data_IF_748931350989
#
_entry.id   IF_748931350989
#
_cell.length_a   1.000
_cell.length_b   1.000
_cell.length_c   1.000
_cell.angle_alpha   90.00
_cell.angle_beta   90.00
_cell.angle_gamma   90.00
#
_symmetry.space_group_name_H-M   'P 1'
#
loop_
_entity.id
_entity.type
_entity.pdbx_description
1 polymer ?
#
# COMPACT_ATOMS: atom_id res chain seq x y z
N UNK A 1 15.19 7.93 9.66
CA UNK A 1 15.21 7.99 10.61
C UNK A 1 15.10 8.82 12.39
N UNK A 2 16.44 9.25 12.07
CA UNK A 2 17.00 9.74 13.57
C UNK A 2 15.62 11.43 13.42
N UNK A 3 15.72 11.69 12.16
CA UNK A 3 14.49 12.91 11.95
C UNK A 3 13.38 13.04 12.59
N UNK A 4 12.64 12.16 12.20
CA UNK A 4 11.08 11.88 13.06
C UNK A 4 11.30 11.57 14.52
N UNK A 5 11.80 10.90 14.79
CA UNK A 5 12.03 10.54 16.33
C UNK A 5 12.83 11.29 17.15
N UNK A 6 13.45 12.76 16.84
CA UNK A 6 13.55 13.96 17.01
C UNK A 6 12.33 14.65 17.01
N UNK A 7 12.24 14.69 16.25
CA UNK A 7 10.48 15.52 16.34
C UNK A 7 9.76 15.55 17.11
N UNK A 8 9.22 13.91 17.46
CA UNK A 8 8.60 13.24 18.69
C UNK A 8 9.06 13.52 20.02
N UNK A 9 10.48 13.44 20.06
CA UNK A 9 10.72 13.96 21.23
C UNK A 9 10.57 15.28 21.96
N UNK A 10 10.57 16.33 20.48
CA UNK A 10 10.45 17.81 20.94
C UNK A 10 8.83 18.79 21.09
N UNK A 11 8.29 17.68 20.68
CA UNK A 11 6.25 18.32 21.18
C UNK A 11 5.89 18.24 21.55
N UNK A 12 6.90 17.49 23.13
CA UNK A 12 6.22 17.08 24.88
C UNK A 12 5.73 18.34 25.76
N UNK A 13 5.08 19.13 25.20
CA UNK A 13 4.40 19.62 26.02
C UNK A 13 2.67 19.34 26.37
N UNK A 14 1.94 18.15 26.06
CA UNK A 14 0.63 17.63 26.42
C UNK A 14 1.04 16.23 26.66
N UNK A 15 0.11 15.88 27.98
CA UNK A 15 0.48 14.62 28.31
C UNK A 15 0.54 13.68 27.58
N UNK A 16 1.59 12.57 27.00
CA UNK A 16 1.38 11.82 25.89
C UNK A 16 0.53 10.54 26.42
N UNK A 17 -0.09 9.55 25.45
CA UNK A 17 -1.00 8.74 25.43
C UNK A 17 -0.11 7.21 26.11
N UNK A 18 -0.60 6.19 26.60
CA UNK A 18 0.16 5.02 26.39
C UNK A 18 0.36 4.23 25.48
N UNK A 19 0.06 5.04 24.53
CA UNK A 19 0.24 4.09 22.90
C UNK A 19 0.91 4.88 22.24
N UNK A 20 1.47 5.82 21.98
CA UNK A 20 2.74 6.67 21.95
C UNK A 20 3.83 6.09 22.90
N UNK A 21 3.82 6.34 24.03
CA UNK A 21 4.80 6.08 24.84
C UNK A 21 4.97 4.21 24.86
N UNK A 22 4.19 3.21 24.32
CA UNK A 22 4.74 2.32 23.52
C UNK A 22 5.38 2.13 22.17
N UNK A 23 4.58 3.20 21.38
CA UNK A 23 5.41 3.15 20.21
C UNK A 23 6.76 3.54 20.14
N UNK A 24 7.05 4.71 21.53
CA UNK A 24 8.53 5.70 21.53
C UNK A 24 9.38 4.31 22.05
N UNK A 25 8.80 3.34 23.01
CA UNK A 25 9.65 2.47 23.54
C UNK A 25 10.14 1.29 22.78
N UNK A 26 9.04 0.39 21.61
CA UNK A 26 9.40 -0.05 20.53
C UNK A 26 10.56 0.56 19.36
N UNK A 27 10.76 1.81 19.32
CA UNK A 27 11.71 2.43 18.65
C UNK A 27 13.17 2.93 19.59
N UNK A 28 13.00 2.61 20.29
CA UNK A 28 14.37 2.97 21.04
C UNK A 28 14.71 0.99 21.66
N UNK A 29 13.82 0.54 21.75
CA UNK A 29 14.56 -1.17 21.56
C UNK A 29 15.13 -1.54 20.13
N UNK A 30 14.58 -0.91 18.84
CA UNK A 30 15.00 -1.49 17.51
C UNK A 30 16.36 -0.58 17.84
N UNK A 31 16.59 0.78 18.43
CA UNK A 31 17.75 1.32 18.30
C UNK A 31 19.26 0.59 18.70
N UNK A 32 18.49 0.40 19.96
CA UNK A 32 19.09 -0.68 21.00
C UNK A 32 20.14 -2.12 20.11
N UNK A 33 18.95 -2.33 19.23
CA UNK A 33 19.14 -4.15 18.97
C UNK A 33 18.14 -4.15 17.78
N UNK A 34 19.18 -3.20 16.83
CA UNK A 34 17.82 -3.61 15.11
C UNK A 34 17.75 -5.18 14.70
N UNK A 35 16.59 -4.99 14.00
CA UNK A 35 16.52 -6.21 13.38
C UNK A 35 17.21 -6.68 12.21
N UNK A 36 18.26 -8.07 12.59
CA UNK A 36 18.73 -8.27 11.08
C UNK A 36 18.21 -9.09 10.32
N UNK A 37 18.65 -9.03 9.29
CA UNK A 37 18.10 -9.71 8.07
C UNK A 37 18.11 -11.03 7.93
N UNK A 38 19.14 -11.87 8.77
CA UNK A 38 19.13 -13.25 9.03
C UNK A 38 17.44 -13.38 10.15
N UNK A 39 16.96 -12.48 10.83
CA UNK A 39 16.36 -12.35 12.15
C UNK A 39 14.94 -12.48 10.99
N UNK A 40 14.99 -11.17 10.66
CA UNK A 40 13.63 -10.89 9.20
C UNK A 40 13.32 -12.42 8.42
N UNK A 41 14.70 -12.68 7.90
CA UNK A 41 14.50 -13.99 7.13
C UNK A 41 13.95 -14.88 7.99
N UNK A 42 14.38 -15.23 8.72
CA UNK A 42 13.96 -16.41 9.50
C UNK A 42 12.23 -15.94 9.96
N UNK A 43 11.61 -14.98 10.30
CA UNK A 43 10.44 -14.75 10.50
C UNK A 43 9.66 -14.54 9.50
N UNK A 44 9.93 -14.20 8.36
CA UNK A 44 9.36 -14.39 6.71
C UNK A 44 8.96 -15.99 6.30
N UNK A 45 9.82 -16.14 6.51
CA UNK A 45 9.93 -18.18 5.89
C UNK A 45 9.47 -18.53 7.54
N UNK A 46 9.08 -18.39 8.43
CA UNK A 46 8.40 -19.07 9.31
C UNK A 46 7.28 -19.45 9.07
N UNK A 47 6.02 -20.51 8.58
CA UNK A 47 4.45 -20.85 8.65
C UNK A 47 3.39 -19.32 8.81
N UNK A 48 4.08 -18.39 10.18
CA UNK A 48 3.15 -17.27 10.39
C UNK A 48 3.76 -16.62 9.85
N UNK A 49 4.80 -16.06 8.90
CA UNK A 49 4.98 -15.36 8.05
C UNK A 49 4.92 -15.14 6.87
N UNK A 50 4.95 -16.55 6.58
CA UNK A 50 4.41 -16.44 5.15
C UNK A 50 2.63 -16.78 5.19
N UNK A 51 2.05 -17.35 6.30
CA UNK A 51 0.45 -16.83 6.38
C UNK A 51 0.26 -15.43 6.59
N UNK A 52 0.62 -14.82 6.93
CA UNK A 52 0.85 -13.19 7.36
C UNK A 52 0.35 -12.39 5.58
N UNK A 53 2.03 -13.00 4.87
CA UNK A 53 2.03 -12.47 3.75
C UNK A 53 1.06 -13.02 2.78
N UNK A 54 0.61 -14.11 2.77
CA UNK A 54 -0.39 -14.74 1.88
C UNK A 54 -1.58 -14.08 2.17
N UNK A 55 -2.18 -13.38 3.18
CA UNK A 55 -3.64 -12.90 3.44
C UNK A 55 -3.25 -11.68 3.52
N UNK A 56 -2.39 -11.02 3.07
CA UNK A 56 -1.99 -9.35 2.85
C UNK A 56 -2.41 -9.64 0.95
N UNK A 57 -2.03 -10.41 0.34
CA UNK A 57 -2.65 -10.71 -1.57
C UNK A 57 -3.51 -11.11 -1.26
N UNK A 58 -4.09 -11.97 -0.57
CA UNK A 58 -5.69 -12.44 -0.69
C UNK A 58 -6.66 -11.36 -0.39
N UNK A 59 -6.24 -10.46 0.98
CA UNK A 59 -6.67 -8.95 1.07
C UNK A 59 -7.14 -8.21 -0.07
N UNK A 60 -5.56 -7.77 -0.81
CA UNK A 60 -5.75 -6.86 -2.05
C UNK A 60 -6.25 -7.53 -3.04
N UNK A 61 -6.23 -9.14 -3.37
CA UNK A 61 -7.06 -9.31 -4.23
C UNK A 61 -8.66 -9.43 -4.24
N UNK A 62 -9.28 -9.15 -2.61
CA UNK A 62 -10.49 -9.45 -2.53
C UNK A 62 -10.80 -8.13 -2.53
N UNK A 63 -10.13 -6.73 -2.58
CA UNK A 63 -9.95 -5.27 -2.63
C UNK A 63 -9.99 -4.99 -4.19
N UNK A 64 -9.79 -6.09 -5.32
CA UNK A 64 -9.86 -5.26 -6.47
C UNK A 64 -10.88 -4.48 -7.10
N UNK A 65 -10.96 -4.10 -7.85
CA UNK A 65 -12.08 -3.60 -9.08
C UNK A 65 -11.58 -3.82 -10.27
N UNK A 66 -13.04 -4.01 -10.98
CA UNK A 66 -13.09 -3.90 -12.26
C UNK A 66 -13.06 -2.39 -12.99
N UNK A 67 -11.98 -2.67 -14.23
CA UNK A 67 -12.12 -1.06 -14.70
C UNK A 67 -11.57 -1.79 -16.35
N UNK A 68 -12.07 -1.20 -17.38
CA UNK A 68 -11.61 -1.44 -18.61
C UNK A 68 -11.56 -3.02 -18.96
N UNK A 69 -12.38 -3.79 -18.55
CA UNK A 69 -12.73 -5.35 -18.93
C UNK A 69 -11.34 -6.38 -18.45
N UNK A 70 -10.40 -5.34 -17.20
CA UNK A 70 -9.18 -6.02 -16.54
C UNK A 70 -9.95 -5.66 -14.48
N UNK A 71 -9.38 -6.62 -13.89
CA UNK A 71 -8.98 -6.40 -12.26
C UNK A 71 -7.96 -5.59 -12.11
N UNK A 72 -8.41 -4.63 -11.65
CA UNK A 72 -7.13 -3.93 -11.22
C UNK A 72 -6.79 -4.09 -9.42
N UNK A 73 -5.81 -4.67 -9.19
CA UNK A 73 -5.68 -5.14 -7.73
C UNK A 73 -4.60 -3.95 -7.07
N UNK A 74 -5.18 -3.51 -5.75
CA UNK A 74 -4.70 -2.30 -5.00
C UNK A 74 -2.84 -2.55 -4.22
N UNK A 75 -2.30 -1.85 -4.49
CA UNK A 75 -0.84 -1.95 -3.48
C UNK A 75 -1.75 -1.99 -2.07
N UNK A 76 -1.43 -2.70 -0.62
CA UNK A 76 -1.35 -2.31 0.36
C UNK A 76 -0.06 -1.88 1.03
N UNK A 77 -0.35 -1.58 1.92
CA UNK A 77 1.23 -1.15 3.05
C UNK A 77 0.82 -1.22 4.41
N UNK A 78 1.82 -0.49 5.26
CA UNK A 78 1.63 -0.04 6.62
C UNK A 78 2.89 -0.44 7.37
N UNK A 79 3.02 -0.83 8.86
CA UNK A 79 4.01 -0.77 9.24
C UNK A 79 4.10 -2.67 10.04
N UNK A 80 5.72 -3.37 9.77
CA UNK A 80 6.09 -4.11 10.59
C UNK A 80 6.56 -4.08 11.92
N UNK A 81 6.39 -5.06 12.51
CA UNK A 81 7.33 -5.56 13.91
C UNK A 81 7.88 -6.79 14.03
N UNK A 82 8.70 -7.06 14.68
CA UNK A 82 9.29 -8.55 15.20
C UNK A 82 8.79 -8.50 16.42
N UNK A 83 7.99 -9.43 16.71
CA UNK A 83 7.43 -9.52 18.20
C UNK A 83 7.53 -10.96 18.74
N UNK A 84 8.96 -11.35 19.20
CA UNK A 84 9.61 -12.99 20.09
C UNK A 84 9.53 -13.64 18.75
N UNK A 85 10.29 -13.11 18.12
CA UNK A 85 10.83 -14.02 16.42
C UNK A 85 9.69 -13.57 15.52
N UNK A 86 8.25 -13.05 15.83
CA UNK A 86 7.13 -13.61 15.15
C UNK A 86 6.87 -12.43 13.72
N UNK A 87 6.98 -12.29 12.36
CA UNK A 87 6.78 -10.77 11.39
C UNK A 87 4.83 -10.79 12.20
N UNK A 88 5.44 -9.13 12.47
CA UNK A 88 3.61 -8.95 12.44
C UNK A 88 3.13 -7.58 11.36
N UNK A 89 2.38 -7.67 10.75
CA UNK A 89 2.23 -6.78 9.26
C UNK A 89 0.95 -5.61 9.81
N UNK A 90 1.20 -4.56 10.15
CA UNK A 90 0.11 -4.06 10.75
C UNK A 90 -0.04 -2.88 9.42
N UNK A 91 -1.70 -3.54 8.83
CA UNK A 91 -2.10 -2.89 7.32
C UNK A 91 -2.61 -1.58 7.85
N UNK A 92 -2.13 -0.45 7.53
CA UNK A 92 -2.42 0.83 7.24
C UNK A 92 -3.71 1.38 6.26
N UNK A 93 -4.75 2.34 6.95
CA UNK A 93 -6.32 2.14 5.69
C UNK A 93 -5.40 2.88 4.75
N UNK A 94 -5.96 2.71 3.57
CA UNK A 94 -5.58 3.54 2.40
C UNK A 94 -6.90 4.68 2.19
N UNK A 95 -6.08 5.89 1.85
CA UNK A 95 -7.15 7.07 2.07
C UNK A 95 -7.85 7.24 0.56
N UNK A 96 -7.63 7.01 -0.33
CA UNK A 96 -7.81 6.84 -1.85
C UNK A 96 -8.63 5.88 -2.05
N UNK A 97 -8.42 4.98 -1.86
CA UNK A 97 -9.21 3.90 -2.36
C UNK A 97 -10.44 3.34 -2.74
N UNK A 98 -11.14 3.79 -1.55
CA UNK A 98 -12.58 4.04 -1.35
C UNK A 98 -13.72 5.35 -2.55
N UNK A 99 -12.32 6.29 -2.73
CA UNK A 99 -12.71 7.27 -3.61
C UNK A 99 -12.89 6.97 -5.18
N UNK A 100 -11.43 6.45 -5.05
CA UNK A 100 -11.26 5.51 -6.51
C UNK A 100 -12.40 4.87 -6.95
N UNK A 101 -12.78 3.58 -6.09
CA UNK A 101 -13.98 3.42 -6.44
C UNK A 101 -15.35 3.59 -6.65
N UNK A 102 -15.14 4.79 -5.79
CA UNK A 102 -16.71 5.18 -5.82
C UNK A 102 -17.03 6.44 -7.40
N UNK A 103 -15.63 7.01 -7.67
CA UNK A 103 -15.46 7.16 -8.96
C UNK A 103 -15.31 6.37 -10.15
N UNK A 104 -14.82 4.68 -10.03
CA UNK A 104 -15.09 3.82 -11.07
C UNK A 104 -16.54 3.68 -11.24
N UNK A 105 -17.45 3.99 -9.66
CA UNK A 105 -19.05 3.15 -10.00
C UNK A 105 -19.85 4.82 -10.83
N UNK A 106 -19.37 5.90 -10.09
CA UNK A 106 -19.69 7.11 -11.23
C UNK A 106 -19.83 7.01 -12.66
N UNK A 107 -18.79 6.50 -12.67
CA UNK A 107 -18.39 6.55 -14.54
C UNK A 107 -18.51 7.96 -15.08
N UNK A 108 -20.01 7.80 -16.04
CA UNK A 108 -20.00 8.90 -16.68
C UNK A 108 -21.14 10.12 -16.18
N UNK A 109 -20.74 10.63 -15.13
CA UNK A 109 -22.04 11.11 -14.24
C UNK A 109 -20.70 12.14 -13.67
N UNK A 110 -20.56 13.14 -13.75
CA UNK A 110 -19.56 14.08 -13.44
C UNK A 110 -19.74 15.13 -12.15
N UNK A 111 -21.20 15.32 -12.32
CA UNK A 111 -21.97 16.49 -11.31
C UNK A 111 -21.74 15.27 -9.80
N UNK A 112 -22.40 13.87 -9.97
CA UNK A 112 -22.19 13.65 -8.43
C UNK A 112 -20.79 12.98 -8.27
N UNK A 113 -19.99 12.63 -9.02
CA UNK A 113 -18.65 12.88 -8.80
C UNK A 113 -18.02 13.90 -8.19
N UNK A 114 -18.50 15.31 -8.61
CA UNK A 114 -17.74 16.33 -8.00
C UNK A 114 -18.31 16.47 -6.89
N UNK A 115 -19.89 16.20 -6.30
CA UNK A 115 -20.68 16.51 -4.86
C UNK A 115 -19.83 15.30 -4.49
N UNK A 116 -19.61 14.03 -4.82
CA UNK A 116 -18.72 12.67 -3.89
C UNK A 116 -17.54 13.55 -3.04
N UNK A 117 -16.89 13.77 -4.00
CA UNK A 117 -15.41 14.27 -4.00
C UNK A 117 -15.42 15.58 -2.78
N UNK A 118 -16.14 16.77 -3.56
CA UNK A 118 -16.00 17.27 -1.90
C UNK A 118 -16.82 17.31 -0.86
N UNK A 119 -17.82 16.15 -1.11
CA UNK A 119 -18.57 16.16 0.18
C UNK A 119 -17.99 14.58 1.35
N UNK A 120 -16.38 14.26 1.05
CA UNK A 120 -16.08 13.27 1.57
C UNK A 120 -14.53 13.58 1.79
N UNK A 121 -14.15 13.46 3.27
CA UNK A 121 -12.63 13.44 3.40
C UNK A 121 -11.95 12.55 2.46
N UNK A 122 -11.72 11.59 1.91
CA UNK A 122 -11.52 10.63 1.37
C UNK A 122 -11.29 11.25 -0.37
N UNK A 123 -12.61 11.54 -0.95
CA UNK A 123 -12.62 12.94 -1.81
C UNK A 123 -11.80 13.99 -2.08
N UNK A 124 -11.67 14.69 -0.96
CA UNK A 124 -10.99 16.19 -0.51
C UNK A 124 -9.64 15.92 -0.63
N UNK A 125 -8.71 14.74 -0.26
CA UNK A 125 -7.89 14.34 -0.35
C UNK A 125 -7.58 13.69 -1.59
N UNK A 126 -7.97 12.83 -2.42
CA UNK A 126 -8.07 12.37 -3.76
C UNK A 126 -8.05 14.18 -4.90
N UNK A 127 -8.94 14.63 -4.57
CA UNK A 127 -8.80 16.02 -5.45
C UNK A 127 -7.01 16.53 -5.05
N UNK A 128 -6.81 17.15 -3.68
CA UNK A 128 -5.63 17.70 -3.48
C UNK A 128 -4.22 16.78 -4.78
N UNK A 129 -4.45 15.92 -4.46
CA UNK A 129 -3.18 14.91 -5.15
C UNK A 129 -3.43 14.91 -6.90
N UNK A 130 -5.12 15.26 -7.47
CA UNK A 130 -5.11 15.16 -8.67
C UNK A 130 -5.31 16.36 -9.25
N UNK A 131 -4.01 17.36 -9.26
CA UNK A 131 -4.38 18.57 -10.01
C UNK A 131 -4.93 19.04 -10.70
N UNK A 132 -5.50 19.02 -11.74
CA UNK A 132 -6.60 18.89 -12.67
C UNK A 132 -7.84 18.35 -12.56
N UNK A 133 -8.25 17.22 -11.94
CA UNK A 133 -9.70 16.70 -11.33
C UNK A 133 -10.60 17.26 -11.27
N UNK A 134 -10.36 18.72 -10.44
CA UNK A 134 -11.48 19.41 -9.79
C UNK A 134 -12.23 20.18 -10.87
N UNK A 135 -11.11 21.13 -11.53
CA UNK A 135 -11.70 22.11 -12.34
C UNK A 135 -12.14 21.40 -13.39
N UNK A 136 -11.77 20.22 -14.13
CA UNK A 136 -12.39 18.96 -15.27
C UNK A 136 -13.50 19.27 -14.75
N UNK A 137 -13.85 18.51 -13.30
CA UNK A 137 -15.19 17.89 -12.54
C UNK A 137 -16.08 19.32 -13.23
N UNK A 138 -15.76 20.04 -12.18
CA UNK A 138 -16.50 21.58 -12.52
C UNK A 138 -17.00 22.37 -13.56
N UNK A 139 -16.72 21.77 -14.50
CA UNK A 139 -16.66 22.00 -16.15
C UNK A 139 -17.95 21.40 -16.27
N UNK A 140 -17.35 20.21 -16.34
CA UNK A 140 -18.27 19.09 -17.39
C UNK A 140 -19.49 19.26 -16.42
N UNK A 141 -19.70 19.48 -14.66
CA UNK A 141 -20.87 19.89 -14.11
C UNK A 141 -21.64 20.27 -14.39
N UNK A 142 -21.38 21.82 -14.92
CA UNK A 142 -21.95 23.07 -15.28
C UNK A 142 -22.32 22.60 -16.69
N UNK A 143 -22.32 21.77 -17.39
CA UNK A 143 -22.58 21.24 -19.03
C UNK A 143 -23.76 21.07 -19.01
N UNK A 144 -25.35 21.77 -20.03
CA UNK A 144 -26.11 20.87 -20.38
C UNK A 144 -26.16 19.39 -20.92
N UNK A 145 -25.29 19.18 -21.81
CA UNK A 145 -25.00 17.85 -22.58
C UNK A 145 -23.38 18.12 -22.75
N UNK A 146 -23.16 16.80 -22.39
CA UNK A 146 -21.55 16.57 -22.80
C UNK A 146 -21.38 15.55 -23.91
N UNK A 147 -20.30 15.98 -24.38
CA UNK A 147 -19.85 16.03 -25.61
C UNK A 147 -18.72 14.38 -25.27
N UNK A 148 -18.57 13.74 -27.15
CA UNK A 148 -18.46 12.06 -26.72
C UNK A 148 -16.63 12.56 -26.38
N UNK A 149 -16.08 13.28 -26.73
CA UNK A 149 -14.62 13.65 -26.38
C UNK A 149 -14.67 14.29 -24.59
N UNK A 150 -15.89 14.88 -24.31
CA UNK A 150 -15.78 15.42 -22.94
C UNK A 150 -15.99 13.66 -22.29
N UNK A 151 -16.62 12.86 -22.24
CA UNK A 151 -16.55 11.30 -21.46
C UNK A 151 -15.02 10.95 -22.01
N UNK A 152 -14.61 11.01 -23.29
CA UNK A 152 -13.07 9.99 -23.21
C UNK A 152 -12.39 10.90 -22.35
N UNK A 153 -12.41 12.01 -22.68
CA UNK A 153 -10.86 12.65 -21.65
C UNK A 153 -11.85 12.41 -19.82
N UNK A 154 -12.96 12.58 -19.59
CA UNK A 154 -12.90 11.98 -18.19
C UNK A 154 -12.54 10.44 -18.09
N UNK A 155 -13.03 9.44 -19.09
CA UNK A 155 -12.44 8.35 -18.75
C UNK A 155 -10.90 8.25 -18.75
N UNK A 156 -10.02 9.18 -19.71
CA UNK A 156 -9.14 8.98 -19.69
C UNK A 156 -8.12 9.15 -18.01
N UNK A 157 -9.04 10.55 -17.19
CA UNK A 157 -8.70 10.71 -16.18
C UNK A 157 -8.95 9.80 -15.39
N UNK A 158 -10.14 8.97 -15.40
CA UNK A 158 -10.05 7.83 -14.54
C UNK A 158 -9.37 6.93 -14.61
N UNK A 159 -9.13 6.36 -15.72
CA UNK A 159 -7.92 5.26 -15.80
C UNK A 159 -6.63 6.03 -15.22
N UNK A 160 -6.11 7.08 -15.41
CA UNK A 160 -4.92 7.44 -15.01
C UNK A 160 -4.51 7.36 -13.77
N UNK A 161 -6.09 8.04 -12.51
CA UNK A 161 -6.47 7.78 -11.36
C UNK A 161 -6.22 6.68 -10.66
N UNK A 162 -6.70 5.35 -11.27
CA UNK A 162 -6.80 4.00 -10.91
C UNK A 162 -5.26 3.77 -10.93
N UNK A 163 -4.90 4.00 -12.31
CA UNK A 163 -3.64 3.58 -12.55
C UNK A 163 -2.20 3.73 -11.57
N UNK A 164 -2.49 5.59 -11.63
CA UNK A 164 -1.48 6.40 -10.27
C UNK A 164 -1.88 5.43 -8.86
N UNK A 165 -2.96 5.92 -8.16
CA UNK A 165 -3.25 5.75 -7.01
C UNK A 165 -3.43 4.40 -6.41
N UNK A 166 -4.20 3.31 -7.25
CA UNK A 166 -4.76 1.79 -7.21
C UNK A 166 -3.57 1.30 -6.72
N UNK A 167 -2.52 1.83 -7.68
CA UNK A 167 -0.92 0.44 -7.72
C UNK A 167 0.25 1.21 -7.12
N UNK A 168 -0.62 2.07 -6.15
CA UNK A 168 1.09 2.78 -5.44
C UNK A 168 0.51 2.96 -4.01
N UNK A 169 1.13 2.32 -3.12
CA UNK A 169 1.12 2.62 -2.06
C UNK A 169 2.26 3.93 -0.74
N UNK A 170 1.72 4.66 -0.45
CA UNK A 170 1.92 6.22 0.32
C UNK A 170 1.21 5.75 1.37
N UNK A 171 2.10 6.84 2.53
CA UNK A 171 1.52 7.08 3.93
C UNK A 171 1.74 8.72 4.40
N UNK A 172 1.05 9.34 4.84
CA UNK A 172 0.75 10.32 5.42
C UNK A 172 1.18 10.36 6.79
N UNK A 173 2.00 11.26 7.21
CA UNK A 173 2.16 11.55 8.87
C UNK A 173 1.29 11.49 9.44
N UNK A 174 -0.29 11.77 9.21
CA UNK A 174 -1.24 11.88 9.89
C UNK A 174 -1.91 10.43 9.94
N UNK A 175 -1.94 9.54 9.25
CA UNK A 175 -2.19 8.63 9.05
C UNK A 175 -1.43 7.67 10.31
N UNK A 176 -0.15 8.04 10.41
CA UNK A 176 1.23 7.38 11.09
C UNK A 176 0.25 7.45 12.28
N UNK A 177 0.57 9.24 12.80
CA UNK A 177 0.20 9.43 13.97
C UNK A 177 -1.11 9.04 14.50
N UNK A 178 -2.21 8.35 14.03
CA UNK A 178 -3.68 7.94 13.65
C UNK A 178 -3.24 6.02 14.04
N UNK A 179 -2.51 5.95 13.35
CA UNK A 179 -2.01 4.23 13.43
C UNK A 179 -1.80 4.11 14.94
N UNK A 180 -0.43 4.97 15.73
CA UNK A 180 0.24 4.88 16.75
C UNK A 180 -0.65 4.91 17.92
N UNK A 181 -1.95 5.26 17.59
CA UNK A 181 -2.59 5.61 18.51
C UNK A 181 -3.94 4.33 18.98
N UNK A 182 -4.00 3.93 18.03
CA UNK A 182 -5.28 3.09 17.55
C UNK A 182 -4.69 1.29 17.67
N UNK A 183 -2.79 1.04 17.14
CA UNK A 183 -2.89 -0.01 17.42
C UNK A 183 -2.12 0.01 18.65
N UNK A 184 -1.99 -1.42 19.30
CA UNK A 184 -1.48 -2.31 20.10
C UNK A 184 0.43 -2.67 19.77
N UNK A 185 1.22 -1.88 19.86
CA UNK A 185 2.70 -1.71 19.76
C UNK A 185 3.76 -2.75 20.26
N UNK A 186 4.41 -3.63 19.82
CA UNK A 186 4.88 -4.58 20.71
C UNK A 186 5.85 -5.31 19.54
N UNK A 187 7.13 -5.19 20.59
CA UNK A 187 8.33 -5.65 19.95
C UNK A 187 9.21 -4.96 19.52
N UNK A 188 9.78 -5.17 18.44
CA UNK A 188 11.03 -4.05 17.50
C UNK A 188 10.65 -3.92 16.18
N UNK A 189 10.16 -2.40 15.87
CA UNK A 189 10.04 -1.61 14.85
C UNK A 189 11.01 -2.47 13.57
N UNK A 190 10.13 -2.79 12.23
CA UNK A 190 11.29 -3.33 11.08
C UNK A 190 10.69 -2.09 10.35
N UNK A 191 9.96 -1.67 9.91
CA UNK A 191 9.83 -0.53 8.54
C UNK A 191 8.51 -0.60 7.69
N UNK A 192 8.12 0.17 7.49
CA UNK A 192 7.08 0.75 6.67
C UNK A 192 7.38 -0.10 5.61
N UNK A 193 5.97 -1.59 5.07
CA UNK A 193 6.17 -2.13 4.11
C UNK A 193 4.92 -1.72 2.69
N UNK A 194 4.91 -2.43 2.12
CA UNK A 194 3.69 -2.52 1.47
C UNK A 194 4.38 -3.58 0.10
N UNK A 195 3.23 -4.33 -0.98
CA UNK A 195 3.00 -4.99 -1.62
C UNK A 195 2.70 -4.84 -2.91
N UNK A 196 3.87 -5.76 -3.82
CA UNK A 196 3.03 -5.71 -5.37
C UNK A 196 2.17 -6.59 -5.61
N UNK A 197 1.02 -6.34 -5.64
CA UNK A 197 0.18 -7.51 -5.32
C UNK A 197 -0.13 -8.23 -7.04
N UNK A 198 -0.54 -9.75 -6.66
CA UNK A 198 -0.94 -10.98 -7.96
C UNK A 198 -1.62 -9.62 -9.08
N UNK A 199 -0.47 -9.84 -10.79
CA UNK A 199 -1.31 -9.41 -11.52
C UNK A 199 -1.63 -10.34 -12.53
N UNK A 200 -2.87 -10.30 -12.54
CA UNK A 200 -3.54 -11.45 -13.90
C UNK A 200 -3.07 -11.37 -15.23
N UNK A 201 -2.45 -12.15 -16.01
CA UNK A 201 -2.77 -12.46 -17.87
C UNK A 201 -3.62 -13.13 -17.82
N UNK A 202 -4.31 -13.17 -19.17
CA UNK A 202 -5.01 -14.63 -19.84
C UNK A 202 -4.01 -15.40 -19.70
N UNK A 203 -3.15 -15.93 -19.48
CA UNK A 203 -2.04 -17.31 -18.93
C UNK A 203 -2.20 -17.59 -17.79
N UNK A 204 -2.27 -16.60 -16.99
CA UNK A 204 -1.62 -17.07 -15.24
C UNK A 204 -1.75 -15.61 -14.63
N UNK A 205 -0.79 -15.60 -13.38
CA UNK A 205 -0.13 -14.19 -12.73
C UNK A 205 1.08 -13.95 -13.57
N UNK A 206 1.64 -12.64 -13.59
CA UNK A 206 2.70 -12.05 -14.11
C UNK A 206 3.71 -12.14 -13.04
N UNK A 207 5.07 -12.39 -13.32
CA UNK A 207 5.89 -12.02 -12.34
C UNK A 207 6.27 -10.85 -12.24
N UNK A 208 6.82 -10.49 -10.99
CA UNK A 208 6.77 -9.14 -10.63
C UNK A 208 8.47 -8.86 -10.82
N UNK A 209 8.91 -7.49 -11.42
CA UNK A 209 10.26 -7.12 -11.20
C UNK A 209 10.60 -5.93 -10.45
N UNK A 210 10.00 -6.29 -9.21
CA UNK A 210 10.30 -4.92 -8.42
C UNK A 210 11.25 -5.41 -6.95
N UNK A 211 12.34 -4.69 -6.69
CA UNK A 211 11.95 -3.18 -5.93
C UNK A 211 12.18 -2.29 -7.57
N UNK A 212 11.74 -1.54 -7.70
CA UNK A 212 11.24 -0.07 -9.01
C UNK A 212 12.44 0.68 -7.87
N UNK A 213 12.67 2.10 -9.05
CA UNK A 213 13.26 3.25 -8.52
C UNK A 213 12.58 3.99 -7.82
N UNK A 214 11.12 3.47 -7.88
CA UNK A 214 10.32 4.63 -6.68
C UNK A 214 10.62 3.96 -5.55
N UNK A 215 10.53 2.57 -5.31
CA UNK A 215 10.39 1.88 -4.16
C UNK A 215 12.16 2.18 -3.60
N UNK A 216 13.25 2.11 -4.15
CA UNK A 216 14.56 2.55 -3.79
C UNK A 216 14.47 3.69 -3.01
N UNK A 217 14.21 4.90 -3.98
CA UNK A 217 13.73 5.99 -3.70
C UNK A 217 13.00 6.35 -2.33
N UNK A 218 12.00 5.56 -2.31
CA UNK A 218 11.00 5.83 -0.82
C UNK A 218 12.07 5.05 -0.27
N UNK A 219 12.82 3.82 0.07
CA UNK A 219 14.05 3.66 0.89
C UNK A 219 14.26 4.25 1.61
N UNK A 220 15.15 5.16 0.52
CA UNK A 220 16.51 6.13 1.39
C UNK A 220 15.51 7.27 1.99
N UNK A 221 14.54 8.13 1.35
CA UNK A 221 13.91 9.35 1.28
C UNK A 221 12.89 9.13 2.76
N UNK A 222 11.89 7.88 2.57
CA UNK A 222 10.87 8.02 3.45
C UNK A 222 10.65 7.12 4.34
N UNK A 223 11.75 6.19 4.60
CA UNK A 223 12.11 5.05 5.04
C UNK A 223 11.06 3.94 4.61
N UNK A 224 10.77 3.13 3.41
CA UNK A 224 9.92 2.50 3.26
C UNK A 224 10.80 0.93 3.09
N UNK A 225 11.31 0.33 3.90
CA UNK A 225 12.09 -0.75 3.99
C UNK A 225 11.78 -1.86 3.43
N UNK A 226 10.11 -2.13 3.31
CA UNK A 226 9.61 -3.58 2.89
C UNK A 226 9.22 -3.61 1.77
N UNK A 227 9.89 -4.36 0.38
CA UNK A 227 8.85 -4.36 -0.66
C UNK A 227 8.64 -5.92 -0.47
N UNK A 228 7.43 -6.52 -0.91
CA UNK A 228 6.83 -7.71 -0.45
C UNK A 228 6.16 -8.05 -1.97
N UNK A 229 6.75 -8.69 -2.64
CA UNK A 229 6.36 -8.92 -4.16
C UNK A 229 5.85 -10.24 -4.84
N UNK A 230 4.54 -10.51 -4.79
CA UNK A 230 4.07 -11.76 -5.40
C UNK A 230 5.01 -12.33 -6.45
N UNK A 231 5.08 -13.50 -6.76
CA UNK A 231 5.50 -14.19 -7.29
C UNK A 231 4.49 -15.68 -7.72
N UNK A 232 4.23 -16.51 -8.90
CA UNK A 232 3.19 -16.73 -9.48
C UNK A 232 3.64 -18.24 -8.54
N UNK A 233 5.32 -18.40 -8.50
CA UNK A 233 5.54 -19.87 -7.41
C UNK A 233 5.58 -19.10 -6.07
N UNK A 234 5.20 -18.05 -5.34
CA UNK A 234 5.67 -17.57 -4.07
C UNK A 234 5.73 -16.42 -3.91
N UNK A 235 6.65 -16.13 -3.49
CA UNK A 235 6.55 -14.50 -3.12
C UNK A 235 8.32 -13.73 -2.47
N UNK A 236 8.54 -12.42 -2.94
CA UNK A 236 10.18 -12.35 -3.04
C UNK A 236 9.62 -11.13 -1.58
N UNK A 237 10.59 -11.14 -0.97
CA UNK A 237 10.13 -10.10 0.22
C UNK A 237 11.97 -9.14 -0.16
N UNK A 238 11.96 -8.15 -0.11
CA UNK A 238 12.85 -7.18 -0.48
C UNK A 238 13.26 -6.34 1.30
N UNK A 239 14.46 -6.24 1.77
CA UNK A 239 15.14 -5.83 2.60
C UNK A 239 15.79 -4.60 2.03
N UNK A 240 15.00 -3.44 2.04
CA UNK A 240 15.89 -2.10 1.06
C UNK A 240 16.42 -1.18 2.56
N UNK A 241 16.72 -1.66 3.64
CA UNK A 241 17.05 -0.87 4.71
C UNK A 241 18.34 -0.20 4.73
N UNK A 242 19.06 -1.19 3.98
CA UNK A 242 20.55 -0.82 3.33
C UNK A 242 21.24 0.33 2.92
N UNK A 243 19.48 0.71 1.96
CA UNK A 243 19.95 1.50 1.06
C UNK A 243 19.77 3.35 1.73
N UNK A 244 19.31 3.19 2.71
CA UNK A 244 18.67 4.45 3.73
C UNK A 244 19.98 4.73 4.64
N UNK A 245 20.61 2.99 5.02
CA UNK A 245 22.03 3.58 5.76
C UNK A 245 23.35 4.28 4.25
N UNK A 246 23.46 3.53 3.53
CA UNK A 246 24.22 4.18 2.76
C UNK A 246 23.37 5.32 1.61
N UNK A 247 22.44 6.29 1.69
CA UNK A 247 21.69 7.11 1.36
C UNK A 247 21.93 7.17 -0.27
N UNK A 248 21.66 5.84 -0.67
CA UNK A 248 21.64 5.86 -2.17
C UNK A 248 20.80 4.66 -3.14
N UNK A 249 20.48 4.72 -4.29
CA UNK A 249 19.56 4.08 -5.01
C UNK A 249 20.58 2.61 -5.76
N UNK A 250 20.74 1.76 -4.70
CA UNK A 250 21.81 0.42 -5.42
C UNK A 250 20.70 -0.63 -5.19
N UNK A 251 20.78 -1.42 -6.29
CA UNK A 251 19.76 -2.67 -6.31
C UNK A 251 21.10 -3.77 -5.77
N UNK A 252 22.34 -3.62 -5.89
CA UNK A 252 23.29 -4.49 -5.42
C UNK A 252 23.42 -4.54 -3.72
N UNK A 253 22.70 -3.24 -3.29
CA UNK A 253 22.53 -3.66 -1.70
C UNK A 253 21.10 -4.04 -1.30
N UNK A 254 20.43 -4.99 -1.91
CA UNK A 254 19.20 -5.10 -1.19
C UNK A 254 19.17 -6.49 -1.32
N UNK A 255 18.96 -6.96 -0.21
CA UNK A 255 18.31 -8.57 0.41
C UNK A 255 17.38 -8.94 0.01
N UNK A 256 17.07 -10.11 -0.73
CA UNK A 256 15.92 -10.74 -0.92
C UNK A 256 15.98 -12.05 0.06
N UNK A 257 15.11 -12.24 0.12
CA UNK A 257 14.40 -13.51 0.81
C UNK A 257 12.93 -14.19 0.28
N UNK A 258 13.15 -15.17 -0.49
CA UNK A 258 12.02 -15.91 -1.43
C UNK A 258 11.68 -17.12 -0.44
N UNK A 259 10.55 -17.08 -0.93
CA UNK A 259 9.57 -18.36 -0.24
C UNK A 259 8.78 -18.59 -1.62
N UNK A 260 8.87 -20.08 -1.92
CA UNK A 260 8.71 -20.89 -2.82
C UNK A 260 7.39 -22.04 -2.68
N UNK A 261 6.59 -22.33 -3.62
CA UNK A 261 5.49 -23.30 -3.42
C UNK A 261 4.31 -23.75 -4.64
N UNK A 262 4.48 -24.72 -4.81
CA UNK A 262 3.73 -25.12 -5.59
C UNK A 262 2.58 -25.22 -5.90
N UNK A 263 2.00 -24.62 -4.61
CA UNK A 263 0.42 -24.88 -4.03
C UNK A 263 -0.11 -23.10 -4.07
N UNK A 264 0.88 -22.01 -4.33
CA UNK A 264 0.85 -21.10 -3.82
C UNK A 264 -0.05 -20.34 -5.23
N UNK A 265 0.31 -20.60 -6.59
CA UNK A 265 -0.52 -20.16 -7.64
C UNK A 265 -1.57 -20.94 -7.74
N UNK A 266 -2.02 -21.92 -7.64
CA UNK A 266 -3.42 -22.80 -7.29
C UNK A 266 -4.51 -22.44 -6.44
N UNK A 267 -3.61 -22.05 -5.33
CA UNK A 267 -4.75 -20.78 -4.09
C UNK A 267 -4.65 -19.97 -4.72
N UNK A 268 -4.23 -19.23 -5.43
CA UNK A 268 -4.56 -17.71 -5.46
C UNK A 268 -5.69 -17.61 -7.23
N UNK A 269 -5.22 -18.73 -7.93
CA UNK A 269 -6.39 -18.57 -9.14
C UNK A 269 -7.40 -18.86 -8.56
N UNK A 270 -7.94 -19.67 -7.55
CA UNK A 270 -9.04 -20.42 -6.65
C UNK A 270 -9.55 -19.26 -6.25
N UNK A 271 -8.91 -18.27 -5.85
CA UNK A 271 -9.98 -17.03 -5.02
C UNK A 271 -10.13 -16.08 -6.31
N UNK A 272 -9.52 -15.92 -6.99
CA UNK A 272 -10.11 -15.01 -8.62
C UNK A 272 -11.20 -15.47 -9.28
N UNK A 273 -10.78 -16.97 -8.99
CA UNK A 273 -12.38 -17.27 -9.82
C UNK A 273 -13.94 -17.19 -8.41
N UNK A 274 -13.46 -17.22 -8.04
CA UNK A 274 -14.79 -17.26 -6.76
C UNK A 274 -14.87 -15.62 -6.59
N UNK A 275 -13.88 -14.56 -6.91
CA UNK A 275 -14.12 -13.17 -6.91
C UNK A 275 -15.14 -12.66 -8.27
N UNK A 276 -14.69 -13.26 -9.35
CA UNK A 276 -14.97 -13.14 -10.73
C UNK A 276 -16.58 -13.89 -10.34
N UNK A 277 -16.18 -15.18 -10.36
CA UNK A 277 -18.34 -15.56 -10.19
C UNK A 277 -19.27 -15.40 -9.67
N UNK A 278 -18.56 -14.26 -8.27
CA UNK A 278 -19.49 -13.72 -7.49
C UNK A 278 -20.24 -12.34 -7.86
N UNK A 279 -19.38 -12.21 -8.88
CA UNK A 279 -19.70 -10.51 -10.02
C UNK A 279 -20.94 -10.94 -10.91
N UNK A 280 -21.04 -11.91 -11.37
CA UNK A 280 -22.07 -12.03 -12.09
C UNK A 280 -23.74 -12.23 -11.76
N UNK A 281 -24.34 -10.86 -11.85
CA UNK A 281 -26.21 -11.30 -11.52
C UNK A 281 -26.98 -12.20 -12.12
#
# INVERSE_FOLDING_TARGET
MLFLIQLLISLTHGGQSDRETQYLELAQATLQNPVSTAELRTAVLSPHGVEAIRSLFERSMAESLNFEDRMVTPELGGEAMLTEGRLELVLYPDPVHTAIRELVALGNRPREMLSYLEGTSEGRRLLENTGGLHALLYRLASESALSAKDLELLETIIANTVATYFKTWTTEPSIQVRMIEQTDWRGRYVGFWHIHPPRETGAGFQEGIEPSVADMRNAVELGQFLTIVFQPNGFDFYDLSRLAFLRREDLSEVERISYRSENWEPHFLSRLRVAQGASTP
#
